data_IF_867203724801
#
_entry.id   IF_867203724801
#
_cell.length_a   1.000
_cell.length_b   1.000
_cell.length_c   1.000
_cell.angle_alpha   90.00
_cell.angle_beta   90.00
_cell.angle_gamma   90.00
#
_symmetry.space_group_name_H-M   'P 1'
#
loop_
_entity.id
_entity.type
_entity.pdbx_description
1 polymer ?
#
# COMPACT_ATOMS: atom_id res chain seq x y z
N UNK A 1 22.93 -3.54 -62.69
CA UNK A 1 23.13 -3.09 -61.44
C UNK A 1 22.27 -1.85 -61.64
N UNK A 2 21.73 -1.18 -60.60
CA UNK A 2 21.46 -1.89 -59.27
C UNK A 2 19.67 -1.49 -58.96
N UNK A 3 19.01 -2.37 -58.62
CA UNK A 3 17.57 -2.04 -58.42
C UNK A 3 17.55 -1.64 -57.16
N UNK A 4 16.51 -0.01 -56.76
CA UNK A 4 16.17 0.30 -56.33
C UNK A 4 15.02 0.13 -56.39
N UNK A 5 14.80 -0.30 -55.17
CA UNK A 5 13.08 -0.93 -54.29
C UNK A 5 12.98 -0.48 -53.20
N UNK A 6 12.01 0.46 -53.26
CA UNK A 6 10.92 1.21 -52.17
C UNK A 6 10.98 -0.10 -50.89
N UNK A 7 11.10 0.15 -49.95
CA UNK A 7 11.03 -0.48 -48.85
C UNK A 7 10.23 0.35 -47.61
N UNK A 8 9.33 -0.66 -47.69
CA UNK A 8 8.13 0.54 -46.72
C UNK A 8 8.52 0.75 -45.29
N UNK A 9 8.39 1.52 -44.45
CA UNK A 9 8.32 1.77 -43.20
C UNK A 9 7.41 0.59 -42.52
N UNK A 10 7.46 -0.20 -41.98
CA UNK A 10 6.78 -0.70 -41.01
C UNK A 10 6.92 0.14 -39.88
N UNK A 11 5.80 0.90 -39.63
CA UNK A 11 5.24 1.66 -37.96
C UNK A 11 4.43 0.11 -37.32
N UNK A 12 5.03 0.14 -36.54
CA UNK A 12 4.74 -0.95 -35.38
C UNK A 12 3.69 -0.58 -34.39
N UNK A 13 2.75 -0.30 -34.71
CA UNK A 13 1.47 0.06 -33.55
C UNK A 13 1.69 -0.98 -31.95
N UNK A 14 2.59 -0.33 -30.99
CA UNK A 14 2.94 -1.39 -30.07
C UNK A 14 1.32 -1.12 -29.15
N UNK A 15 -0.03 -1.76 -29.65
CA UNK A 15 -1.02 -1.72 -28.68
C UNK A 15 -0.67 -2.09 -26.95
N UNK A 16 -0.31 -0.81 -26.53
CA UNK A 16 -0.64 -0.51 -25.05
C UNK A 16 -1.93 -1.63 -24.59
N UNK A 17 -1.46 -2.76 -24.28
CA UNK A 17 -2.99 -3.62 -23.22
C UNK A 17 -3.14 -3.15 -22.00
N UNK A 18 -4.38 -1.89 -22.40
CA UNK A 18 -4.44 -1.38 -20.86
C UNK A 18 -5.30 -2.99 -20.42
N UNK A 19 -4.45 -3.05 -19.34
CA UNK A 19 -5.38 -3.73 -18.46
C UNK A 19 -5.62 -3.22 -17.58
N UNK A 20 -7.17 -4.04 -16.88
CA UNK A 20 -8.19 -3.36 -15.94
C UNK A 20 -7.16 -2.97 -14.45
N UNK A 21 -7.01 -1.62 -14.29
CA UNK A 21 -6.95 -1.28 -12.80
C UNK A 21 -7.84 -2.01 -12.15
N UNK A 22 -7.66 -2.37 -11.09
CA UNK A 22 -8.36 -2.97 -10.05
C UNK A 22 -7.78 -1.91 -8.66
N UNK A 23 -8.93 -0.34 -8.94
CA UNK A 23 -8.74 0.06 -7.32
C UNK A 23 -9.28 -0.71 -6.24
N UNK A 24 -8.64 -0.44 -5.08
CA UNK A 24 -9.24 -1.07 -4.21
C UNK A 24 -10.44 -0.54 -3.77
N UNK A 25 -11.60 -1.19 -3.15
CA UNK A 25 -12.95 -0.69 -2.94
C UNK A 25 -12.93 0.55 -1.34
N UNK A 26 -12.35 -0.26 -0.41
CA UNK A 26 -11.80 0.45 0.94
C UNK A 26 -10.34 0.50 0.68
N UNK A 27 -10.02 1.47 1.62
CA UNK A 27 -8.40 1.47 2.23
C UNK A 27 -8.52 1.86 3.37
N UNK A 28 -7.92 1.31 4.45
CA UNK A 28 -7.87 0.83 6.02
C UNK A 28 -6.36 1.63 6.09
N UNK A 29 -5.83 2.55 6.68
CA UNK A 29 -4.96 3.58 7.34
C UNK A 29 -4.46 2.25 8.46
N UNK A 30 -3.14 2.00 8.88
CA UNK A 30 -2.58 1.39 9.84
C UNK A 30 -1.21 2.27 10.49
N UNK A 31 -1.26 2.66 11.46
CA UNK A 31 0.03 3.45 12.05
C UNK A 31 0.62 2.56 12.71
N UNK A 32 1.83 2.60 12.14
CA UNK A 32 2.49 1.71 13.90
C UNK A 32 4.19 2.81 14.13
N UNK A 33 4.70 2.21 14.82
CA UNK A 33 6.00 3.50 15.52
C UNK A 33 7.02 3.04 15.30
N UNK A 34 7.03 1.43 14.88
CA UNK A 34 8.27 0.40 15.19
C UNK A 34 9.24 1.48 13.48
N UNK A 35 10.31 0.89 13.48
CA UNK A 35 11.52 1.81 12.51
C UNK A 35 11.33 0.92 11.28
N UNK A 36 11.85 0.90 10.01
CA UNK A 36 12.37 -0.28 9.11
C UNK A 36 12.62 -0.89 9.71
N UNK A 37 12.37 -2.16 9.05
CA UNK A 37 13.39 -3.81 9.56
C UNK A 37 12.79 -4.05 10.56
N UNK A 38 11.92 -3.83 11.48
CA UNK A 38 11.51 -3.98 12.69
C UNK A 38 10.34 -4.85 13.08
N UNK A 39 10.04 -5.66 13.96
CA UNK A 39 9.05 -6.57 13.98
C UNK A 39 7.73 -6.35 14.08
N UNK A 40 7.53 -4.74 13.91
CA UNK A 40 6.17 -4.18 14.20
C UNK A 40 6.01 -3.77 12.43
N UNK A 41 7.00 -3.57 11.84
CA UNK A 41 6.67 -3.20 10.08
C UNK A 41 6.84 -4.79 9.61
N UNK A 42 7.28 -5.26 10.01
CA UNK A 42 6.91 -6.63 9.24
C UNK A 42 5.60 -7.52 10.03
N UNK A 43 4.67 -7.17 11.11
CA UNK A 43 3.53 -7.87 11.54
C UNK A 43 2.52 -7.29 10.90
N UNK A 44 2.55 -5.74 10.63
CA UNK A 44 1.75 -4.86 9.82
C UNK A 44 1.47 -5.28 8.66
N UNK A 45 2.57 -5.51 7.56
CA UNK A 45 3.03 -5.84 6.56
C UNK A 45 2.24 -7.41 6.21
N UNK A 46 2.76 -8.03 7.07
CA UNK A 46 1.91 -9.56 7.16
C UNK A 46 0.46 -9.16 7.48
N UNK A 47 0.10 -8.52 7.96
CA UNK A 47 -1.54 -8.30 8.21
C UNK A 47 -2.31 -7.78 6.96
N UNK A 48 -1.83 -6.93 6.37
CA UNK A 48 -1.57 -6.26 5.39
C UNK A 48 -1.70 -7.32 3.64
N UNK A 49 -1.19 -7.72 4.16
CA UNK A 49 -1.16 -9.11 2.66
C UNK A 49 -2.27 -10.12 3.23
N UNK A 50 -2.67 -10.58 4.04
CA UNK A 50 -3.32 -11.19 4.91
C UNK A 50 -5.07 -10.83 4.63
N UNK A 51 -5.40 -9.70 4.92
CA UNK A 51 -6.39 -8.34 4.14
C UNK A 51 -6.31 -8.48 3.09
N UNK A 52 -5.37 -8.42 1.60
CA UNK A 52 -5.56 -8.31 1.02
C UNK A 52 -5.96 -9.71 0.11
N UNK A 53 -5.61 -10.54 0.75
CA UNK A 53 -5.40 -12.21 -0.13
C UNK A 53 -7.28 -12.31 -0.06
N UNK A 54 -7.68 -12.47 1.53
CA UNK A 54 -8.93 -12.23 2.48
C UNK A 54 -9.72 -12.10 1.17
N UNK A 55 -9.56 -10.61 1.09
CA UNK A 55 -10.16 -9.55 0.07
C UNK A 55 -10.13 -9.91 -1.16
N UNK A 56 -9.64 -10.72 -1.55
CA UNK A 56 -9.45 -10.62 -2.88
C UNK A 56 -9.05 -9.48 -3.79
N UNK A 57 -8.35 -8.82 -2.81
CA UNK A 57 -7.87 -7.45 -3.42
C UNK A 57 -8.51 -5.95 -3.12
N UNK A 58 -10.14 -6.42 -2.84
CA UNK A 58 -11.08 -5.32 -2.47
C UNK A 58 -10.68 -4.49 -1.15
N UNK A 59 -9.91 -4.98 -0.37
CA UNK A 59 -9.24 -3.88 1.09
C UNK A 59 -7.98 -3.70 0.53
N UNK A 60 -7.39 -2.80 0.28
CA UNK A 60 -6.11 -2.68 1.09
C UNK A 60 -5.67 -1.71 2.18
N UNK A 61 -4.85 -2.39 2.97
CA UNK A 61 -4.26 -1.46 4.52
C UNK A 61 -3.10 -0.59 3.89
N UNK A 62 -3.26 0.69 4.25
CA UNK A 62 -2.12 1.23 3.99
C UNK A 62 -1.41 1.23 4.83
N UNK A 63 0.24 1.26 5.23
CA UNK A 63 1.04 1.15 6.04
C UNK A 63 1.84 2.18 6.27
N UNK A 64 1.38 3.05 7.80
CA UNK A 64 2.49 4.20 8.28
C UNK A 64 3.24 3.90 9.05
N UNK A 65 4.51 3.50 8.79
CA UNK A 65 5.78 3.25 10.01
C UNK A 65 6.45 4.62 10.65
N UNK A 66 7.38 4.23 11.47
CA UNK A 66 8.53 5.16 12.08
C UNK A 66 7.49 6.12 12.31
N UNK A 67 6.17 6.24 13.69
CA UNK A 67 5.44 7.34 14.04
C UNK A 67 5.20 8.27 12.59
N UNK A 68 5.06 8.21 11.34
CA UNK A 68 4.42 8.64 10.36
C UNK A 68 3.35 9.33 10.85
N UNK A 69 2.40 8.76 11.23
CA UNK A 69 1.05 9.41 11.73
C UNK A 69 1.37 9.67 13.28
N UNK A 70 2.47 9.89 13.91
CA UNK A 70 2.22 10.40 15.43
C UNK A 70 2.68 9.38 16.15
N UNK A 71 3.44 9.62 17.40
CA UNK A 71 3.89 8.78 18.68
C UNK A 71 2.60 7.83 19.48
N UNK A 72 2.39 7.09 20.16
CA UNK A 72 1.56 6.44 21.04
C UNK A 72 0.30 7.19 21.51
N UNK A 73 0.37 8.12 21.81
CA UNK A 73 -0.85 9.16 21.99
C UNK A 73 -1.41 9.88 21.38
N UNK A 74 -0.87 10.70 20.63
CA UNK A 74 -1.44 11.30 19.32
C UNK A 74 -1.92 9.88 18.07
N UNK A 75 -1.02 8.52 18.05
CA UNK A 75 -1.89 7.45 17.27
C UNK A 75 -3.20 6.89 17.41
N UNK A 76 -3.22 6.73 19.27
CA UNK A 76 -4.44 6.25 20.01
C UNK A 76 -5.74 7.34 19.71
N UNK A 77 -5.47 8.87 19.60
CA UNK A 77 -6.23 10.01 19.75
C UNK A 77 -6.88 9.79 18.26
N UNK A 78 -5.84 9.63 17.41
CA UNK A 78 -6.45 9.62 15.87
C UNK A 78 -7.46 8.25 15.36
N UNK A 79 -6.98 7.19 16.14
CA UNK A 79 -7.65 6.20 16.21
C UNK A 79 -9.26 5.98 16.63
N UNK A 80 -9.25 6.81 18.20
CA UNK A 80 -10.41 7.50 19.03
C UNK A 80 -11.26 8.31 18.00
N UNK A 81 -10.91 8.90 17.07
CA UNK A 81 -11.24 10.14 16.03
C UNK A 81 -11.77 9.13 14.57
N UNK A 82 -11.42 8.08 14.62
CA UNK A 82 -11.48 7.41 13.25
C UNK A 82 -10.78 7.65 12.34
N UNK A 83 -9.80 8.87 12.15
CA UNK A 83 -8.73 9.00 11.22
C UNK A 83 -7.97 7.78 10.63
N UNK A 84 -7.42 6.99 11.76
CA UNK A 84 -7.05 5.68 11.02
C UNK A 84 -7.32 4.68 12.01
N UNK A 85 -7.58 3.49 10.91
CA UNK A 85 -8.47 2.21 11.52
C UNK A 85 -7.53 1.34 12.35
N UNK A 86 -6.59 1.40 12.44
CA UNK A 86 -5.77 0.59 13.02
C UNK A 86 -4.38 0.92 13.82
N UNK A 87 -4.19 0.92 14.80
CA UNK A 87 -2.75 1.40 15.36
C UNK A 87 -1.97 0.15 16.27
N UNK A 88 -0.97 -0.10 15.85
CA UNK A 88 0.36 -0.90 16.76
C UNK A 88 1.24 0.42 17.61
N UNK A 89 1.17 0.60 18.82
CA UNK A 89 2.02 1.48 19.70
C UNK A 89 2.97 1.11 19.94
N UNK A 90 3.63 1.35 20.82
CA UNK A 90 4.79 0.63 21.51
C UNK A 90 4.41 -0.11 22.70
N UNK A 91 3.63 0.27 23.53
CA UNK A 91 3.65 -0.98 24.61
C UNK A 91 1.76 -0.80 24.03
N UNK A 92 1.46 -2.15 24.85
CA UNK A 92 -0.20 -2.48 24.92
C UNK A 92 -0.86 -1.81 26.18
N UNK A 93 0.28 -1.49 27.04
CA UNK A 93 -0.46 -0.52 28.61
C UNK A 93 -0.31 0.99 28.02
N UNK A 94 -1.53 1.07 27.39
CA UNK A 94 -1.80 2.31 27.09
C UNK A 94 -2.29 3.27 28.95
N UNK A 95 -1.61 4.41 29.23
CA UNK A 95 -2.23 5.37 30.23
C UNK A 95 -3.43 6.39 29.85
N UNK A 96 -3.34 6.23 28.60
CA UNK A 96 -3.94 7.45 27.67
C UNK A 96 -5.51 7.17 27.67
#
# INVERSE_FOLDING_TARGET
>A
MKKIRLAASVAVLTATVAAPTFAADVTLKFGHVGKPGSLFEASVNAYAQCVSDESNGKIEVQTFGSSQLGKDKELLQKLKLGQVDFALPSSVMSSV
#
